data_IF_278583885839
#
_entry.id   IF_278583885839
#
_cell.length_a   1.000
_cell.length_b   1.000
_cell.length_c   1.000
_cell.angle_alpha   90.00
_cell.angle_beta   90.00
_cell.angle_gamma   90.00
#
_symmetry.space_group_name_H-M   'P 1'
#
loop_
_entity.id
_entity.type
_entity.pdbx_description
1 polymer ?
#
# COMPACT_ATOMS: atom_id res chain seq x y z
N UNK A 1 8.22 -2.78 -21.20
CA UNK A 1 8.10 -3.99 -20.05
C UNK A 1 7.98 -3.04 -18.78
N UNK A 2 6.88 -3.80 -18.21
CA UNK A 2 6.51 -3.02 -16.75
C UNK A 2 7.27 -3.54 -15.55
N UNK A 3 8.03 -2.71 -14.63
CA UNK A 3 8.56 -3.11 -14.33
C UNK A 3 8.43 -3.80 -12.90
N UNK A 4 8.76 -4.82 -12.63
CA UNK A 4 8.79 -5.88 -11.84
C UNK A 4 8.92 -5.77 -10.05
N UNK A 5 7.88 -5.24 -9.39
CA UNK A 5 8.31 -4.78 -7.99
C UNK A 5 8.03 -6.04 -6.86
N UNK A 6 8.15 -6.00 -5.51
CA UNK A 6 8.43 -6.92 -4.44
C UNK A 6 7.39 -6.19 -3.91
N UNK A 7 6.56 -6.79 -3.65
CA UNK A 7 5.36 -6.39 -2.08
C UNK A 7 6.21 -6.63 -0.97
N UNK A 8 5.66 -5.68 -0.01
CA UNK A 8 6.38 -5.26 1.27
C UNK A 8 5.82 -5.87 2.25
N UNK A 9 4.55 -6.66 2.08
CA UNK A 9 3.79 -7.75 2.83
C UNK A 9 4.62 -8.61 2.75
N UNK A 10 4.23 -9.59 1.78
CA UNK A 10 4.32 -10.83 1.38
C UNK A 10 5.54 -11.37 0.97
N UNK A 11 6.82 -9.88 0.39
CA UNK A 11 7.81 -10.46 0.34
C UNK A 11 8.01 -11.04 -1.54
N UNK A 12 6.68 -11.60 -1.64
CA UNK A 12 6.63 -11.68 -3.72
C UNK A 12 6.79 -10.72 -4.59
N UNK A 13 7.32 -10.99 -5.27
CA UNK A 13 7.33 -9.93 -6.86
C UNK A 13 5.98 -10.11 -7.99
N UNK A 14 5.88 -9.33 -8.26
CA UNK A 14 4.74 -8.70 -9.11
C UNK A 14 4.86 -7.96 -10.17
N UNK A 15 4.18 -7.95 -11.35
CA UNK A 15 4.26 -6.41 -11.76
C UNK A 15 3.50 -5.57 -11.37
N UNK A 16 4.04 -4.65 -11.14
CA UNK A 16 3.54 -2.77 -10.71
C UNK A 16 2.30 -3.23 -10.66
N UNK A 17 1.58 -3.65 -12.35
CA UNK A 17 0.16 -3.08 -12.31
C UNK A 17 -0.71 -4.18 -11.44
N UNK A 18 -0.37 -5.29 -10.76
CA UNK A 18 -0.96 -6.43 -10.11
C UNK A 18 -0.78 -5.50 -8.19
N UNK A 19 0.12 -4.24 -8.22
CA UNK A 19 0.51 -4.11 -6.62
C UNK A 19 -0.19 -2.28 -6.82
N UNK A 20 0.03 -2.02 -5.21
CA UNK A 20 -1.18 -0.59 -5.15
C UNK A 20 0.15 -0.23 -4.45
N UNK A 21 0.74 1.19 -4.72
CA UNK A 21 1.85 1.89 -4.21
C UNK A 21 1.28 2.38 -3.06
N UNK A 22 1.94 2.18 -2.04
CA UNK A 22 1.64 3.26 -0.90
C UNK A 22 3.12 4.48 -0.80
N UNK A 23 2.62 5.91 -0.13
CA UNK A 23 3.67 6.62 0.21
C UNK A 23 3.78 7.32 1.18
N UNK A 24 4.80 8.07 2.21
CA UNK A 24 4.62 8.45 3.24
C UNK A 24 5.21 9.50 2.52
N UNK A 25 3.70 10.69 2.95
CA UNK A 25 3.36 12.06 2.47
C UNK A 25 3.16 12.86 3.79
N UNK A 26 4.28 13.80 3.88
CA UNK A 26 4.06 14.81 5.03
C UNK A 26 4.03 13.98 6.33
N UNK A 27 4.84 12.95 6.30
CA UNK A 27 4.66 11.78 7.68
C UNK A 27 3.28 10.78 7.95
N UNK A 28 3.04 10.74 6.59
CA UNK A 28 1.62 10.13 6.76
C UNK A 28 1.63 9.21 5.64
N UNK A 29 0.73 7.70 5.67
CA UNK A 29 1.00 6.85 4.77
C UNK A 29 -0.30 6.99 3.69
N UNK A 30 -0.40 7.54 2.41
CA UNK A 30 -1.40 7.32 1.62
C UNK A 30 -1.27 6.22 0.57
N UNK A 31 -2.47 6.00 -0.26
CA UNK A 31 -2.30 5.18 -1.42
C UNK A 31 -2.35 6.16 -2.55
N UNK A 32 -1.41 5.77 -3.30
CA UNK A 32 -1.18 6.34 -4.56
C UNK A 32 -1.78 5.09 -5.38
N UNK A 33 -2.92 5.43 -6.00
CA UNK A 33 -3.44 4.40 -6.66
C UNK A 33 -2.99 4.49 -8.09
N UNK A 34 -3.03 6.20 -8.77
CA UNK A 34 -2.73 6.79 -9.96
C UNK A 34 -0.81 6.97 -9.83
N UNK A 35 -0.42 6.32 -9.32
CA UNK A 35 1.37 6.33 -8.92
C UNK A 35 1.79 7.76 -9.55
N UNK A 36 0.83 8.62 -9.04
CA UNK A 36 1.64 9.98 -9.48
C UNK A 36 1.87 11.00 -8.15
N UNK A 37 1.95 10.66 -6.76
CA UNK A 37 2.17 11.16 -5.60
C UNK A 37 3.84 11.16 -5.07
N UNK A 38 4.25 12.24 -4.82
CA UNK A 38 5.64 12.43 -5.04
C UNK A 38 6.33 11.89 -4.02
N UNK A 39 7.07 11.71 -3.41
CA UNK A 39 8.41 10.86 -2.41
C UNK A 39 8.39 9.61 -2.68
N UNK A 40 8.89 8.69 -1.51
CA UNK A 40 9.35 7.39 -1.44
C UNK A 40 7.93 6.73 -1.21
N UNK A 41 8.08 5.61 -2.11
CA UNK A 41 6.88 4.61 -2.65
C UNK A 41 7.41 3.07 -1.80
N UNK A 42 6.04 2.54 -1.37
CA UNK A 42 6.38 1.16 -1.29
C UNK A 42 5.44 0.82 -2.04
N UNK A 43 5.39 -0.74 -2.57
CA UNK A 43 4.69 -1.78 -3.26
C UNK A 43 3.95 -3.24 -2.07
N UNK A 44 2.63 -2.80 -2.24
CA UNK A 44 1.73 -3.90 -1.49
C UNK A 44 0.56 -4.67 -2.86
N UNK A 45 0.72 -5.81 -2.68
CA UNK A 45 -0.71 -6.37 -2.88
C UNK A 45 -1.72 -6.10 -3.09
N UNK A 46 -2.62 -6.11 -3.30
CA UNK A 46 -3.73 -4.73 -2.82
C UNK A 46 -4.60 -5.88 -1.19
N UNK A 47 -4.55 -7.61 -1.49
CA UNK A 47 -4.62 -7.88 -0.17
C UNK A 47 -4.04 -8.73 0.81
N UNK A 48 -3.08 -7.87 0.59
CA UNK A 48 -1.82 -7.57 1.46
C UNK A 48 -1.52 -6.56 2.64
N UNK A 49 -2.09 -5.77 2.42
CA UNK A 49 -2.41 -4.03 3.00
C UNK A 49 -2.11 -4.62 4.16
N UNK A 50 -3.05 -5.41 5.00
CA UNK A 50 -3.29 -5.68 6.52
C UNK A 50 -1.76 -6.31 7.08
N UNK A 51 -1.18 -7.73 6.60
CA UNK A 51 -0.01 -8.30 6.38
C UNK A 51 0.73 -7.14 5.94
N UNK A 52 0.80 -5.81 5.09
CA UNK A 52 2.07 -5.10 5.38
C UNK A 52 2.35 -3.74 6.65
N UNK A 53 0.64 -3.89 7.24
CA UNK A 53 0.80 -2.81 8.84
C UNK A 53 1.47 -4.20 9.66
N UNK A 54 0.76 -5.42 9.70
CA UNK A 54 0.97 -6.12 11.11
C UNK A 54 2.77 -6.84 10.95
N UNK A 55 2.84 -6.49 9.83
CA UNK A 55 5.04 -7.22 9.75
C UNK A 55 5.63 -5.73 9.57
N UNK A 56 5.12 -4.53 9.44
CA UNK A 56 6.18 -3.18 10.13
C UNK A 56 6.50 -3.24 8.26
N UNK A 57 6.20 -3.44 7.29
CA UNK A 57 6.82 -3.88 5.74
C UNK A 57 6.78 -2.20 5.46
N UNK A 58 5.39 -1.21 5.98
CA UNK A 58 5.43 -0.34 5.38
C UNK A 58 6.36 0.82 6.35
N UNK A 59 6.32 0.46 7.49
CA UNK A 59 7.54 1.05 8.64
C UNK A 59 8.93 1.01 7.68
N UNK A 60 9.50 -0.40 7.39
CA UNK A 60 10.96 -0.48 7.12
C UNK A 60 10.93 0.35 5.46
N UNK A 61 10.43 0.29 4.99
CA UNK A 61 10.17 0.95 3.53
C UNK A 61 10.03 2.49 3.76
N UNK A 62 9.13 2.65 4.07
CA UNK A 62 8.88 4.42 4.57
C UNK A 62 9.29 4.98 5.30
N UNK A 63 9.82 4.35 6.63
CA UNK A 63 9.81 5.17 7.97
C UNK A 63 8.49 4.81 8.66
N UNK A 64 8.87 5.29 9.99
CA UNK A 64 7.82 5.56 11.03
C UNK A 64 6.65 6.92 10.57
N UNK A 65 5.78 6.20 9.67
CA UNK A 65 4.75 7.22 9.13
C UNK A 65 3.45 6.77 9.91
N UNK A 66 2.27 7.69 10.21
CA UNK A 66 1.68 7.89 10.58
C UNK A 66 0.49 6.86 9.76
N UNK A 67 -0.26 5.74 10.18
CA UNK A 67 -1.06 5.11 8.95
C UNK A 67 -2.75 5.51 8.88
N UNK A 68 -2.89 6.33 9.88
CA UNK A 68 -4.40 6.65 10.01
C UNK A 68 -5.40 6.78 8.59
N UNK A 69 -4.78 7.43 7.49
CA UNK A 69 -5.21 7.88 6.12
C UNK A 69 -5.04 6.29 5.64
N UNK A 70 -4.25 5.44 5.78
CA UNK A 70 -4.48 4.05 5.06
C UNK A 70 -4.94 2.75 5.54
N UNK A 71 -5.25 3.29 7.33
CA UNK A 71 -6.08 1.84 7.96
C UNK A 71 -7.54 2.83 7.68
N UNK A 72 -7.81 4.15 7.08
CA UNK A 72 -8.79 4.51 7.11
C UNK A 72 -9.50 4.13 5.40
N UNK A 73 -8.42 4.12 4.56
CA UNK A 73 -8.73 3.46 3.09
C UNK A 73 -9.01 1.91 3.20
N UNK A 74 -8.77 1.36 4.12
CA UNK A 74 -8.44 0.03 3.97
C UNK A 74 -10.20 -0.39 4.60
N UNK A 75 -10.36 0.42 5.37
CA UNK A 75 -12.36 0.04 5.76
C UNK A 75 -12.95 0.21 4.69
N UNK A 76 -12.87 1.88 4.17
CA UNK A 76 -13.70 1.93 2.98
C UNK A 76 -13.75 0.82 2.04
N UNK A 77 -12.36 0.42 1.84
CA UNK A 77 -12.63 -0.90 0.30
C UNK A 77 -13.41 -1.64 1.17
N UNK A 78 -13.50 -2.65 2.51
CA UNK A 78 -13.92 -3.58 2.71
C UNK A 78 -15.58 -3.28 2.43
N UNK A 79 -15.80 -1.67 2.95
CA UNK A 79 -17.23 -1.58 3.06
C UNK A 79 -17.39 -1.44 1.45
N UNK A 80 -16.89 -0.61 0.46
CA UNK A 80 -17.07 -0.94 -1.29
C UNK A 80 -17.08 -2.39 -1.53
N UNK A 81 -16.33 -3.26 -0.89
CA UNK A 81 -16.82 -4.41 -1.68
C UNK A 81 -17.96 -5.23 -0.58
N UNK A 82 -18.91 -4.91 0.06
CA UNK A 82 -19.92 -5.17 0.83
C UNK A 82 -21.06 -5.21 -0.05
N UNK A 83 -21.11 -4.07 -0.58
CA UNK A 83 -22.40 -3.38 -1.17
C UNK A 83 -22.13 -3.45 -2.36
N UNK A 84 -21.29 -4.33 -3.14
CA UNK A 84 -21.09 -4.98 -4.16
C UNK A 84 -21.59 -6.46 -5.00
N UNK A 85 -22.50 -7.03 -3.49
CA UNK A 85 -22.81 -8.54 -3.73
C UNK A 85 -24.60 -8.24 -3.79
#
# INVERSE_FOLDING_TARGET
MDPIRTCVGCRQRDSMQNLLRVVSLEGELQVDQQRKLPGRGAWIHGNCSQLALDRKGLVRALGDSKTESFETWLRNQAENMADKK
#
